data_IF_118303809293
#
_entry.id   IF_118303809293
#
_cell.length_a   1.000
_cell.length_b   1.000
_cell.length_c   1.000
_cell.angle_alpha   90.00
_cell.angle_beta   90.00
_cell.angle_gamma   90.00
#
_symmetry.space_group_name_H-M   'P 1'
#
loop_
_entity.id
_entity.type
_entity.pdbx_description
1 polymer ?
#
# COMPACT_ATOMS: atom_id res chain seq x y z
N UNK A 1 14.14 -10.67 -7.36
CA UNK A 1 12.75 -11.11 -7.57
C UNK A 1 12.99 -12.25 -8.91
N UNK A 2 12.64 -11.87 -10.01
CA UNK A 2 13.06 -12.90 -11.23
C UNK A 2 14.06 -14.09 -10.91
N UNK A 3 14.80 -13.66 -10.33
CA UNK A 3 16.47 -15.12 -9.72
C UNK A 3 15.47 -16.15 -9.06
N UNK A 4 14.61 -15.82 -7.94
CA UNK A 4 14.21 -16.21 -7.03
C UNK A 4 12.88 -17.19 -7.50
N UNK A 5 12.19 -16.46 -8.54
CA UNK A 5 11.51 -17.09 -9.28
C UNK A 5 11.52 -18.25 -10.20
N UNK A 6 12.63 -17.93 -10.47
CA UNK A 6 13.49 -19.25 -11.98
C UNK A 6 13.99 -20.55 -11.21
N UNK A 7 14.68 -19.96 -9.82
CA UNK A 7 14.88 -20.87 -8.77
C UNK A 7 13.89 -21.96 -8.15
N UNK A 8 13.08 -21.57 -7.99
CA UNK A 8 11.80 -22.15 -7.34
C UNK A 8 10.78 -22.44 -8.10
N UNK A 9 10.99 -22.13 -9.66
CA UNK A 9 9.91 -22.82 -11.00
C UNK A 9 9.86 -24.26 -10.41
N UNK A 10 8.15 -25.15 -10.69
CA UNK A 10 8.14 -26.24 -10.11
C UNK A 10 8.53 -27.12 -9.19
N UNK A 11 8.92 -26.17 -8.03
CA UNK A 11 8.91 -26.74 -6.71
C UNK A 11 7.94 -26.63 -5.76
N UNK A 12 6.94 -25.78 -6.27
CA UNK A 12 5.83 -25.28 -5.50
C UNK A 12 4.66 -24.99 -6.28
N UNK A 13 3.98 -25.80 -5.36
CA UNK A 13 2.30 -25.97 -6.09
C UNK A 13 1.70 -24.16 -5.67
N UNK A 14 1.74 -23.34 -5.20
CA UNK A 14 1.40 -21.94 -4.78
C UNK A 14 2.57 -21.41 -4.37
N UNK A 15 3.01 -20.28 -4.66
CA UNK A 15 3.54 -19.52 -4.83
C UNK A 15 3.26 -17.87 -4.67
N UNK A 16 3.13 -17.20 -3.53
CA UNK A 16 2.51 -15.68 -3.43
C UNK A 16 3.95 -14.82 -3.15
N UNK A 17 3.80 -13.68 -3.82
CA UNK A 17 4.78 -12.82 -3.93
C UNK A 17 3.93 -11.55 -3.03
N UNK A 18 5.22 -10.85 -2.03
CA UNK A 18 3.89 -9.81 -1.33
C UNK A 18 5.22 -8.64 -1.24
N UNK A 19 4.30 -7.69 -1.72
CA UNK A 19 4.56 -6.34 -1.66
C UNK A 19 4.13 -5.03 -1.34
N UNK A 20 4.58 -4.08 -0.96
CA UNK A 20 4.12 -2.85 -0.87
C UNK A 20 3.69 -1.89 -1.74
N UNK A 21 2.71 -1.28 -2.32
CA UNK A 21 2.47 -0.25 -3.02
C UNK A 21 3.68 1.07 -2.83
N UNK A 22 3.25 1.47 -1.43
CA UNK A 22 4.14 2.80 -1.19
C UNK A 22 4.87 2.42 -0.08
N UNK A 23 6.49 2.07 -0.36
CA UNK A 23 7.26 2.04 0.67
C UNK A 23 7.24 3.05 2.12
N UNK A 24 6.97 3.05 3.07
CA UNK A 24 6.85 3.73 4.21
C UNK A 24 8.20 4.59 4.89
N UNK A 25 9.23 4.21 3.92
CA UNK A 25 10.34 4.51 4.75
C UNK A 25 11.16 5.29 3.84
N UNK A 26 11.08 5.30 2.38
CA UNK A 26 11.90 5.85 1.40
C UNK A 26 10.81 6.82 0.57
N UNK A 27 9.30 6.42 0.95
CA UNK A 27 7.94 7.28 0.10
C UNK A 27 8.21 6.98 -1.82
N UNK A 28 9.05 6.10 -1.92
CA UNK A 28 8.44 5.57 -2.98
C UNK A 28 8.10 3.99 -3.71
N UNK A 29 7.43 3.94 -4.66
CA UNK A 29 6.63 3.01 -5.31
C UNK A 29 7.31 1.92 -5.75
N UNK A 30 6.39 0.47 -5.58
CA UNK A 30 6.73 -0.37 -6.03
C UNK A 30 6.62 -0.42 -7.64
N UNK A 31 7.38 -1.14 -8.57
CA UNK A 31 7.57 -1.22 -9.95
C UNK A 31 6.06 -2.25 -10.14
N UNK A 32 5.22 -1.57 -9.81
CA UNK A 32 4.04 -2.44 -9.91
C UNK A 32 3.54 -3.44 -10.91
N UNK A 33 3.95 -2.33 -12.36
CA UNK A 33 2.97 -3.57 -14.20
C UNK A 33 4.07 -4.51 -14.11
N UNK A 34 5.29 -4.15 -13.32
CA UNK A 34 6.52 -5.13 -13.81
C UNK A 34 6.89 -6.27 -13.00
N UNK A 35 6.31 -6.35 -11.44
CA UNK A 35 5.57 -6.99 -10.97
C UNK A 35 4.54 -7.89 -10.86
N UNK A 36 3.39 -7.48 -11.59
CA UNK A 36 2.34 -8.14 -12.46
C UNK A 36 2.68 -8.79 -13.09
N UNK A 37 3.65 -8.36 -14.08
CA UNK A 37 4.24 -9.27 -15.37
C UNK A 37 4.80 -10.56 -14.92
N UNK A 38 5.47 -10.06 -14.23
CA UNK A 38 6.71 -11.46 -13.47
C UNK A 38 5.56 -12.38 -12.93
N UNK A 39 4.89 -12.13 -12.24
CA UNK A 39 3.46 -12.75 -11.41
C UNK A 39 2.92 -13.46 -12.49
N UNK A 40 2.54 -13.13 -13.41
CA UNK A 40 1.53 -13.70 -14.33
C UNK A 40 2.54 -14.92 -15.44
N UNK A 41 3.70 -14.53 -15.73
CA UNK A 41 5.12 -15.41 -15.91
C UNK A 41 5.18 -16.85 -15.25
N UNK A 42 5.50 -16.19 -14.49
CA UNK A 42 5.91 -17.39 -13.61
C UNK A 42 4.79 -18.33 -12.49
N UNK A 43 3.37 -17.97 -13.01
CA UNK A 43 2.49 -18.56 -12.09
C UNK A 43 2.37 -18.26 -10.59
N UNK A 44 2.83 -16.65 -10.55
CA UNK A 44 2.31 -17.00 -8.82
C UNK A 44 1.17 -15.72 -8.64
N UNK A 45 0.69 -15.93 -7.24
CA UNK A 45 0.04 -15.11 -7.10
C UNK A 45 0.32 -13.50 -6.87
N UNK A 46 -0.11 -12.75 -6.35
CA UNK A 46 0.64 -11.38 -5.93
C UNK A 46 -0.40 -10.75 -5.00
N UNK A 47 -0.06 -10.50 -3.70
CA UNK A 47 -0.48 -9.98 -2.74
C UNK A 47 0.46 -8.37 -2.25
N UNK A 48 -0.63 -7.46 -2.41
CA UNK A 48 -0.22 -6.01 -2.12
C UNK A 48 -0.46 -5.15 -1.08
N UNK A 49 0.11 -4.74 -0.30
CA UNK A 49 0.03 -4.12 1.14
C UNK A 49 0.01 -2.75 0.27
N UNK A 50 -1.37 -1.76 0.33
CA UNK A 50 -1.47 -0.85 0.02
C UNK A 50 -2.05 0.29 1.41
N UNK A 51 -1.52 0.47 2.55
CA UNK A 51 -1.93 0.81 3.62
C UNK A 51 -1.73 2.39 3.23
N UNK A 52 -0.53 2.86 2.76
CA UNK A 52 0.10 4.00 2.62
C UNK A 52 -0.60 4.86 1.32
N UNK A 53 -1.35 3.71 -0.24
CA UNK A 53 -1.63 4.22 -0.85
C UNK A 53 -3.40 4.55 -0.76
N UNK A 54 -3.97 3.74 -0.28
CA UNK A 54 -5.23 4.03 -0.06
C UNK A 54 -5.88 4.89 0.65
N UNK A 55 -6.64 6.30 -0.32
CA UNK A 55 -6.86 7.10 0.57
C UNK A 55 -6.43 8.55 -0.36
N UNK A 56 -4.60 7.85 -0.49
CA UNK A 56 -3.70 8.78 -1.17
C UNK A 56 -3.37 8.77 -2.69
N UNK A 57 -3.42 7.81 -3.06
CA UNK A 57 -3.14 7.32 -4.47
C UNK A 57 -3.92 6.67 -5.62
N UNK A 58 -4.01 7.38 -6.96
CA UNK A 58 -4.89 7.46 -7.78
C UNK A 58 -5.67 8.42 -7.95
N UNK A 59 -6.57 8.60 -8.80
CA UNK A 59 -7.52 9.59 -9.29
C UNK A 59 -8.58 9.43 -8.16
N UNK A 60 -9.34 8.36 -7.99
CA UNK A 60 -10.08 8.49 -6.50
C UNK A 60 -9.53 7.59 -5.64
N UNK A 61 -8.13 7.90 -4.89
CA UNK A 61 -8.05 7.11 -3.76
C UNK A 61 -8.14 5.88 -3.74
N UNK A 62 -7.94 5.38 -4.48
CA UNK A 62 -8.08 3.46 -4.47
C UNK A 62 -6.92 2.68 -4.36
N UNK A 63 -5.83 3.47 -4.37
CA UNK A 63 -4.26 3.31 -3.92
C UNK A 63 -3.69 3.14 -5.05
N UNK A 64 -2.19 2.27 -4.93
CA UNK A 64 -1.20 2.31 -5.64
C UNK A 64 -1.44 1.82 -6.78
N UNK A 65 -2.20 0.34 -6.86
CA UNK A 65 -3.14 -0.08 -8.01
C UNK A 65 -3.73 0.71 -8.99
N UNK A 66 -4.47 2.06 -8.82
CA UNK A 66 -5.18 3.08 -9.31
C UNK A 66 -4.49 3.53 -10.02
N UNK A 67 -3.17 4.14 -9.37
CA UNK A 67 -2.52 5.11 -10.12
C UNK A 67 -1.44 4.34 -10.87
N UNK A 68 -1.41 2.84 -10.78
CA UNK A 68 -1.20 2.45 -12.09
C UNK A 68 -1.83 1.68 -12.83
N UNK A 69 -3.21 2.33 -12.86
CA UNK A 69 -4.41 1.27 -13.85
C UNK A 69 -4.35 0.05 -13.80
N UNK A 70 -3.46 -0.75 -12.62
CA UNK A 70 -4.07 -1.70 -12.73
C UNK A 70 -4.64 -2.55 -11.61
N UNK A 71 -5.90 -2.17 -11.41
CA UNK A 71 -6.73 -2.57 -10.25
C UNK A 71 -7.52 -4.13 -10.95
N UNK A 72 -7.71 -4.57 -10.76
CA UNK A 72 -8.17 -5.96 -11.06
C UNK A 72 -7.12 -7.13 -11.41
N UNK A 73 -6.06 -6.55 -11.49
CA UNK A 73 -4.72 -7.97 -11.55
C UNK A 73 -4.01 -8.21 -10.69
N UNK A 74 -4.88 -7.88 -8.53
CA UNK A 74 -3.73 -8.08 -8.05
C UNK A 74 -4.92 -9.29 -7.20
N UNK A 75 -4.26 -10.17 -6.69
CA UNK A 75 -5.25 -11.28 -5.98
C UNK A 75 -5.83 -10.92 -4.61
N UNK A 76 -4.75 -10.34 -4.19
CA UNK A 76 -5.44 -9.97 -2.24
C UNK A 76 -4.73 -8.57 -2.60
N UNK A 77 -5.54 -6.96 -2.54
CA UNK A 77 -5.11 -6.33 -1.50
C UNK A 77 -5.26 -6.15 -0.07
N UNK A 78 -4.45 -5.85 0.68
CA UNK A 78 -4.28 -5.76 1.81
C UNK A 78 -4.16 -4.44 2.59
N UNK A 79 -4.91 -3.86 3.45
CA UNK A 79 -4.52 -2.46 3.78
C UNK A 79 -4.79 -1.86 5.46
N UNK A 80 -4.73 -0.95 5.87
CA UNK A 80 -5.17 -0.71 7.12
C UNK A 80 -6.29 -0.06 7.66
N UNK A 81 -7.05 -0.03 8.62
CA UNK A 81 -7.87 1.68 8.61
C UNK A 81 -7.53 2.57 9.53
N UNK A 82 -6.06 2.27 10.45
CA UNK A 82 -5.16 3.26 11.24
C UNK A 82 -4.65 4.55 10.34
N UNK A 83 -4.95 4.67 9.04
CA UNK A 83 -3.89 5.55 8.01
C UNK A 83 -5.15 6.74 7.77
N UNK A 84 -5.34 6.67 6.55
CA UNK A 84 -5.97 7.45 5.71
C UNK A 84 -7.85 7.50 6.42
N UNK A 85 -7.98 6.30 6.68
CA UNK A 85 -9.15 6.00 7.35
C UNK A 85 -9.14 6.46 8.54
N UNK A 86 -8.43 6.90 9.87
CA UNK A 86 -8.33 7.67 10.99
C UNK A 86 -8.55 6.54 11.73
N UNK A 87 -9.06 5.32 11.79
CA UNK A 87 -9.52 4.74 12.63
C UNK A 87 -8.99 2.64 13.21
N UNK A 88 -9.02 2.10 13.42
CA UNK A 88 -8.02 0.93 13.82
C UNK A 88 -8.75 -0.58 13.45
N UNK A 89 -7.72 -1.18 12.99
CA UNK A 89 -7.86 -2.25 12.08
C UNK A 89 -7.14 -2.51 10.65
N UNK A 90 -8.07 -3.63 10.01
CA UNK A 90 -7.24 -4.20 8.27
C UNK A 90 -8.24 -4.41 7.65
N UNK A 91 -7.64 -4.76 6.49
CA UNK A 91 -8.81 -5.30 5.60
C UNK A 91 -7.78 -6.71 4.65
N UNK A 92 -8.18 -7.49 4.13
CA UNK A 92 -8.00 -8.30 2.98
C UNK A 92 -9.21 -8.40 1.98
N UNK A 93 -8.75 -7.63 1.03
CA UNK A 93 -9.84 -7.54 -0.72
C UNK A 93 -9.20 -8.14 -1.75
N UNK A 94 -10.00 -9.90 -1.89
CA UNK A 94 -9.83 -10.72 -2.95
C UNK A 94 -11.04 -11.31 -3.32
N UNK A 95 -10.89 -11.73 -4.38
CA UNK A 95 -12.12 -13.01 -4.65
C UNK A 95 -12.83 -13.90 -3.48
N UNK A 96 -13.87 -13.81 -3.84
CA UNK A 96 -14.65 -14.66 -2.72
C UNK A 96 -14.43 -15.45 -2.39
N UNK A 97 -13.85 -16.69 -3.38
CA UNK A 97 -13.14 -17.95 -2.72
C UNK A 97 -11.55 -17.84 -1.67
N UNK A 98 -11.27 -16.75 -2.54
CA UNK A 98 -9.84 -16.54 -1.08
C UNK A 98 -10.54 -15.83 0.27
N UNK A 99 -11.37 -14.84 -0.52
CA UNK A 99 -11.99 -14.53 1.44
C UNK A 99 -12.39 -15.24 2.10
N UNK A 100 -13.16 -16.63 1.38
CA UNK A 100 -14.04 -17.41 2.08
C UNK A 100 -12.76 -18.54 3.01
N UNK A 101 -12.08 -18.91 1.75
CA UNK A 101 -10.75 -19.43 2.45
C UNK A 101 -10.01 -18.50 3.58
N UNK A 102 -9.57 -17.48 3.43
CA UNK A 102 -9.42 -16.71 4.88
C UNK A 102 -9.94 -16.95 5.89
N UNK A 103 -11.56 -16.76 5.69
CA UNK A 103 -11.94 -16.81 7.00
C UNK A 103 -12.32 -17.86 8.15
N UNK A 104 -12.05 -18.63 7.48
CA UNK A 104 -12.33 -20.12 7.93
C UNK A 104 -10.74 -20.66 8.41
N UNK A 105 -9.68 -20.12 7.98
CA UNK A 105 -8.29 -20.70 7.87
C UNK A 105 -7.59 -19.76 7.98
N UNK A 106 -7.77 -18.58 8.38
CA UNK A 106 -7.00 -17.63 9.05
C UNK A 106 -6.58 -17.51 10.57
N UNK A 107 -6.27 -17.95 11.53
CA UNK A 107 -6.40 -17.89 13.04
C UNK A 107 -5.96 -16.42 13.72
N UNK A 108 -5.79 -15.75 13.22
CA UNK A 108 -5.88 -14.43 13.39
C UNK A 108 -7.29 -13.78 13.20
N UNK A 109 -7.84 -14.21 11.94
CA UNK A 109 -9.27 -13.82 12.07
C UNK A 109 -10.26 -14.58 12.75
N UNK A 110 -10.10 -15.99 13.01
CA UNK A 110 -11.05 -17.34 13.17
C UNK A 110 -11.28 -16.44 15.26
N UNK A 111 -10.05 -16.22 15.61
CA UNK A 111 -9.75 -16.61 16.85
C UNK A 111 -9.51 -14.41 17.41
N UNK A 112 -10.35 -14.06 16.88
CA UNK A 112 -10.20 -12.71 16.85
C UNK A 112 -11.49 -12.24 17.26
N UNK A 113 -12.22 -10.99 18.13
CA UNK A 113 -13.11 -10.43 18.71
C UNK A 113 -13.81 -9.98 17.05
N UNK A 114 -15.14 -9.82 16.81
CA UNK A 114 -15.05 -8.63 15.33
C UNK A 114 -14.28 -7.20 16.02
N UNK A 115 -14.89 -6.46 14.67
CA UNK A 115 -14.65 -4.78 15.15
C UNK A 115 -16.02 -4.09 15.78
N UNK A 116 -15.82 -3.30 16.41
CA UNK A 116 -16.87 -2.96 17.25
C UNK A 116 -18.60 -2.16 16.48
N UNK A 117 -19.01 -2.18 16.34
CA UNK A 117 -19.96 -1.49 15.51
C UNK A 117 -19.51 0.27 15.32
N UNK A 118 -19.04 1.02 16.47
CA UNK A 118 -18.48 2.41 16.47
C UNK A 118 -17.37 2.50 15.27
N UNK A 119 -16.22 1.91 15.94
CA UNK A 119 -15.19 1.63 14.33
C UNK A 119 -15.47 1.11 13.31
N UNK A 120 -17.08 0.05 13.14
CA UNK A 120 -17.06 -0.10 11.88
C UNK A 120 -17.65 1.01 10.98
N UNK A 121 -18.90 1.89 11.85
CA UNK A 121 -19.60 2.86 11.08
C UNK A 121 -18.36 3.92 11.05
N UNK A 122 -17.50 4.50 11.99
CA UNK A 122 -16.32 5.33 11.54
C UNK A 122 -15.61 4.79 10.13
N UNK A 123 -15.45 3.34 10.14
CA UNK A 123 -14.52 2.99 8.86
C UNK A 123 -15.53 3.42 7.58
N UNK A 124 -16.75 3.26 7.25
CA UNK A 124 -17.91 3.23 6.70
C UNK A 124 -17.99 4.78 6.01
N UNK A 125 -17.85 5.93 7.35
CA UNK A 125 -18.19 7.16 7.01
C UNK A 125 -16.90 7.62 6.40
N UNK A 126 -15.67 7.42 6.63
CA UNK A 126 -14.11 7.45 6.37
C UNK A 126 -14.10 6.87 4.80
N UNK A 127 -14.91 6.09 4.14
CA UNK A 127 -14.76 5.06 2.67
C UNK A 127 -15.59 6.11 2.06
N UNK A 128 -16.31 6.58 2.68
CA UNK A 128 -17.75 7.31 1.86
C UNK A 128 -16.94 8.84 1.79
N UNK A 129 -16.41 9.52 2.61
CA UNK A 129 -15.69 10.53 2.34
C UNK A 129 -14.22 10.36 1.08
N UNK A 130 -13.87 9.45 1.46
CA UNK A 130 -12.71 9.15 0.14
C UNK A 130 -13.69 9.10 -1.10
N UNK A 131 -14.60 8.84 -1.10
CA UNK A 131 -14.56 8.50 -2.71
C UNK A 131 -16.00 9.55 -2.98
N UNK A 132 -16.51 10.62 -2.13
CA UNK A 132 -17.16 11.52 -2.38
C UNK A 132 -16.44 13.02 -2.22
N UNK A 133 -15.41 12.84 -1.36
CA UNK A 133 -14.83 14.60 -1.19
C UNK A 133 -13.39 14.60 -2.07
N UNK A 134 -13.47 14.35 -3.20
CA UNK A 134 -11.80 14.55 -3.93
C UNK A 134 -11.09 15.84 -3.61
N UNK A 135 -11.71 16.62 -3.40
CA UNK A 135 -10.88 18.03 -2.83
C UNK A 135 -10.14 17.55 -1.32
N UNK A 136 -10.61 17.02 -0.55
CA UNK A 136 -9.29 16.42 0.58
C UNK A 136 -7.82 15.49 -0.10
N UNK A 137 -8.23 14.92 -0.82
CA UNK A 137 -6.99 14.32 -1.96
C UNK A 137 -6.08 15.29 -2.29
N UNK A 138 -6.65 15.98 -3.13
CA UNK A 138 -6.52 17.36 -4.28
C UNK A 138 -5.61 18.28 -3.20
N UNK A 139 -6.61 18.59 -1.91
CA UNK A 139 -5.20 19.55 -0.84
C UNK A 139 -3.99 19.00 -0.53
N UNK A 140 -4.23 17.25 -0.06
CA UNK A 140 -2.87 16.64 0.38
C UNK A 140 -2.24 17.01 -1.08
N UNK A 141 -2.16 16.43 -2.28
CA UNK A 141 -1.21 16.74 -3.36
C UNK A 141 -0.47 18.25 -3.42
N UNK A 142 -1.80 18.81 -3.05
CA UNK A 142 -1.06 20.67 -3.22
C UNK A 142 0.43 20.84 -2.17
N UNK A 143 -0.19 20.43 -1.01
CA UNK A 143 0.66 20.65 0.24
C UNK A 143 1.70 19.52 -0.21
N UNK A 144 1.91 18.17 -0.60
CA UNK A 144 2.77 17.87 -0.85
C UNK A 144 3.72 18.14 -1.91
N UNK A 145 3.46 18.63 -2.95
CA UNK A 145 4.38 19.21 -3.88
C UNK A 145 4.66 20.33 -3.61
N UNK A 146 3.99 21.34 -3.21
CA UNK A 146 4.69 22.52 -2.53
C UNK A 146 5.46 22.32 -1.37
N UNK A 147 5.71 21.42 -0.56
CA UNK A 147 6.62 21.01 0.28
C UNK A 147 7.56 20.26 -0.07
N UNK A 148 7.29 19.30 -1.17
CA UNK A 148 8.53 18.49 -1.97
C UNK A 148 9.09 19.87 -2.80
N UNK A 149 8.74 20.93 -3.44
CA UNK A 149 9.50 21.69 -4.22
C UNK A 149 10.54 22.88 -3.17
N UNK A 150 9.78 22.98 -2.02
CA UNK A 150 10.73 23.73 -0.82
C UNK A 150 11.60 22.91 -0.47
N UNK A 151 11.93 21.84 -0.24
CA UNK A 151 12.78 20.95 0.36
C UNK A 151 13.87 20.93 -1.09
N UNK A 152 13.22 20.90 -2.15
CA UNK A 152 14.55 20.77 -3.30
C UNK A 152 15.10 21.89 -3.18
N UNK A 153 14.33 23.04 -3.11
CA UNK A 153 15.12 24.51 -3.55
C UNK A 153 15.63 24.78 -2.38
N UNK A 154 15.77 24.17 -1.13
CA UNK A 154 16.63 24.75 0.01
C UNK A 154 17.88 23.29 0.46
N UNK A 155 17.61 22.46 -1.07
CA UNK A 155 18.92 21.81 -0.60
C UNK A 155 18.73 20.07 0.34
N UNK A 156 17.55 19.73 0.49
CA UNK A 156 17.49 18.71 1.31
C UNK A 156 17.51 17.42 0.36
N UNK A 157 18.57 16.61 0.60
CA UNK A 157 17.98 15.13 -0.18
C UNK A 157 16.88 14.70 0.56
N UNK A 158 16.08 14.45 -0.34
CA UNK A 158 14.84 13.43 -0.07
C UNK A 158 14.47 11.85 -0.63
N UNK A 159 15.65 11.87 -1.49
CA UNK A 159 15.88 10.54 -2.31
C UNK A 159 15.07 10.06 -3.50
N UNK A 160 14.56 9.12 -3.34
CA UNK A 160 13.72 8.75 -4.86
C UNK A 160 11.74 9.23 -4.06
N UNK A 161 11.63 9.89 -3.17
CA UNK A 161 9.95 9.43 -2.91
C UNK A 161 9.20 10.46 -3.79
N UNK A 162 7.94 10.07 -4.22
CA UNK A 162 6.39 10.37 -5.08
C UNK A 162 5.30 10.16 -4.48
N UNK A 163 5.86 10.12 -2.88
CA UNK A 163 4.64 9.83 -2.52
C UNK A 163 4.29 11.34 -1.50
N UNK A 164 3.38 11.72 -0.65
CA UNK A 164 3.02 11.94 0.87
C UNK A 164 3.84 11.89 1.87
N UNK A 165 5.23 10.90 2.14
CA UNK A 165 6.21 10.52 2.87
C UNK A 165 7.95 11.12 2.36
N UNK A 166 8.14 12.13 3.36
CA UNK A 166 9.45 13.13 3.01
C UNK A 166 10.42 12.54 3.94
N UNK A 167 11.54 11.53 3.48
CA UNK A 167 12.77 11.00 4.00
C UNK A 167 13.55 11.56 3.98
N UNK A 168 14.16 12.78 5.06
CA UNK A 168 15.39 13.75 5.37
C UNK A 168 16.59 13.29 5.29
N UNK A 169 17.53 12.42 3.69
CA UNK A 169 18.67 11.86 3.79
C UNK A 169 19.65 12.45 4.02
N UNK A 170 20.20 11.98 5.55
CA UNK A 170 21.42 12.83 6.27
C UNK A 170 22.46 12.59 5.07
N UNK A 171 22.67 10.75 5.21
CA UNK A 171 23.81 10.36 4.05
C UNK A 171 25.27 10.31 5.22
N UNK A 172 24.98 10.06 6.59
CA UNK A 172 26.01 9.96 7.41
C UNK A 172 25.35 9.49 8.69
N UNK A 173 25.97 8.22 9.09
CA UNK A 173 25.45 7.37 10.15
C UNK A 173 25.66 8.07 11.47
N UNK A 174 27.01 8.58 11.64
CA UNK A 174 27.52 9.22 12.65
C UNK A 174 27.10 10.76 13.33
N UNK A 175 26.17 11.25 11.80
CA UNK A 175 25.13 12.71 12.41
C UNK A 175 24.73 11.40 12.92
N UNK A 176 23.86 10.79 12.30
CA UNK A 176 22.34 10.48 13.16
C UNK A 176 22.24 9.90 14.16
N UNK A 177 23.61 9.29 14.78
CA UNK A 177 23.28 8.37 15.98
C UNK A 177 23.79 9.44 17.16
N UNK A 178 24.57 10.34 16.86
CA UNK A 178 24.85 11.92 17.70
C UNK A 178 24.03 13.15 17.65
N UNK A 179 22.83 12.87 17.46
CA UNK A 179 21.92 13.78 18.02
C UNK A 179 20.79 13.95 18.77
#
# INVERSE_FOLDING_TARGET
>A
MEKVLKEVKGQYQTKLVIIDGVYSQDGDLSLLPEIITLCKTYETMLMLDDAHGIGVMGANGRGTAEYYNCLGQIDIITGTFSKSFGCVGGFAAASKKIIQYLKFYADSNVFSAAPTPQVTASILKALEIIKKEPQIRTKLWENTNYLRKRLKEEGFDIGKSVSPIFPIMIRDNKKVTNC
#
